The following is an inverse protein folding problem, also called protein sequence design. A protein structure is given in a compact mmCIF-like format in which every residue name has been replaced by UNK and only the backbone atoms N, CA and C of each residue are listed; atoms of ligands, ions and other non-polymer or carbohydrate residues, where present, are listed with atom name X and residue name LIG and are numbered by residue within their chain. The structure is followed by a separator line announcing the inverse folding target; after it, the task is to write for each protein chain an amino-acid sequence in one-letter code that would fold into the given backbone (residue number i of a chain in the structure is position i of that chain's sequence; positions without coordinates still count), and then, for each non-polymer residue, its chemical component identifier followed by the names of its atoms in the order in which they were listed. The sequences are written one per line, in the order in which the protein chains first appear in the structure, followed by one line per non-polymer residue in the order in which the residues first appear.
data_IF_110783445962
#
_entry.id   IF_110783445962
#
_cell.length_a   1.000
_cell.length_b   1.000
_cell.length_c   1.000
_cell.angle_alpha   90.00
_cell.angle_beta   90.00
_cell.angle_gamma   90.00
#
_symmetry.space_group_name_H-M   'P 1'
#
loop_
_entity.id
_entity.type
_entity.pdbx_description
1 polymer ?
#
# COMPACT_ATOMS: atom_id res chain seq x y z
N UNK A 1 2.40 -4.94 16.93
CA UNK A 1 2.94 -4.78 15.65
C UNK A 1 3.28 -2.70 15.78
N UNK A 2 4.31 -2.62 15.76
CA UNK A 2 4.97 -1.07 15.93
C UNK A 2 4.34 -0.18 14.49
N UNK A 3 3.42 0.30 14.86
CA UNK A 3 2.63 1.08 13.76
C UNK A 3 3.11 2.24 13.18
N UNK A 4 4.12 3.02 13.67
CA UNK A 4 4.76 3.79 13.08
C UNK A 4 6.28 3.46 12.43
N UNK A 5 6.59 2.16 12.67
CA UNK A 5 7.07 1.85 11.56
C UNK A 5 6.53 1.57 10.28
N UNK A 6 5.49 1.12 10.85
CA UNK A 6 4.49 0.07 9.67
C UNK A 6 4.41 1.43 8.67
N UNK A 7 3.94 2.14 9.02
CA UNK A 7 3.35 3.75 8.65
C UNK A 7 5.08 4.26 8.31
N UNK A 8 6.09 4.62 8.65
CA UNK A 8 7.14 4.63 7.71
C UNK A 8 7.60 4.19 6.41
N UNK A 9 7.20 2.70 6.62
CA UNK A 9 7.63 1.48 5.51
C UNK A 9 6.63 1.78 4.47
N UNK A 10 5.13 2.11 4.61
CA UNK A 10 4.27 2.42 3.77
C UNK A 10 4.66 3.45 3.02
N UNK A 11 4.87 4.41 4.27
CA UNK A 11 5.04 5.82 3.29
C UNK A 11 6.63 5.66 1.95
N UNK A 12 7.59 4.82 2.20
CA UNK A 12 8.67 4.45 0.99
C UNK A 12 8.03 4.02 -0.38
N UNK A 13 6.66 3.24 -0.12
CA UNK A 13 6.34 2.55 -1.37
C UNK A 13 6.16 3.09 -2.66
N UNK A 14 5.89 4.59 -3.08
CA UNK A 14 6.02 4.97 -4.47
C UNK A 14 7.41 5.21 -4.34
N UNK A 15 8.29 5.53 -3.61
CA UNK A 15 9.97 6.19 -3.77
C UNK A 15 10.23 4.67 -4.36
N UNK A 16 10.33 3.75 -3.72
CA UNK A 16 10.46 2.19 -3.75
C UNK A 16 10.11 1.41 -5.26
N UNK A 17 9.10 2.04 -5.67
CA UNK A 17 8.07 1.45 -7.14
C UNK A 17 9.12 2.20 -7.85
N UNK A 18 9.89 3.56 -7.86
CA UNK A 18 10.41 3.80 -8.86
C UNK A 18 12.00 3.48 -8.89
N UNK A 19 12.52 3.09 -7.96
CA UNK A 19 13.95 2.35 -7.47
C UNK A 19 13.64 1.56 -8.02
N UNK A 20 12.94 0.54 -7.59
CA UNK A 20 13.08 -1.15 -7.98
C UNK A 20 12.76 -1.47 -9.31
N UNK A 21 12.13 -0.99 -9.96
CA UNK A 21 11.66 -0.98 -11.30
C UNK A 21 12.35 0.15 -12.05
N UNK A 22 13.48 0.80 -11.90
CA UNK A 22 14.56 1.12 -12.75
C UNK A 22 15.96 0.92 -12.44
N UNK A 23 16.57 -0.02 -11.15
CA UNK A 23 17.45 -0.90 -10.59
C UNK A 23 17.06 -2.24 -11.14
N UNK A 24 16.09 -2.84 -11.27
CA UNK A 24 15.98 -4.05 -12.02
C UNK A 24 14.38 -3.97 -12.95
N UNK A 25 14.65 -3.78 -13.83
CA UNK A 25 13.79 -4.14 -14.41
C UNK A 25 12.67 -5.00 -14.64
N UNK A 26 13.52 -6.16 -14.88
CA UNK A 26 12.93 -7.53 -14.93
C UNK A 26 11.83 -7.89 -13.68
N UNK A 27 12.29 -7.97 -12.61
CA UNK A 27 11.52 -8.23 -11.42
C UNK A 27 10.91 -6.96 -10.59
N UNK A 28 12.19 -6.00 -10.80
CA UNK A 28 11.35 -4.82 -9.64
C UNK A 28 9.84 -4.64 -9.56
N UNK A 29 8.73 -4.44 -10.28
CA UNK A 29 7.29 -4.98 -10.66
C UNK A 29 7.25 -5.78 -9.44
N UNK A 30 7.82 -6.99 -9.52
CA UNK A 30 7.39 -7.85 -8.39
C UNK A 30 7.70 -7.97 -7.40
N UNK A 31 8.95 -7.70 -7.33
CA UNK A 31 9.72 -7.50 -5.51
C UNK A 31 9.05 -6.22 -4.77
N UNK A 32 8.57 -5.06 -5.36
CA UNK A 32 8.25 -4.25 -5.22
C UNK A 32 6.43 -4.30 -4.57
N UNK A 33 5.82 -5.05 -5.37
CA UNK A 33 4.55 -5.58 -5.06
C UNK A 33 4.34 -6.38 -4.11
N UNK A 34 5.54 -7.41 -4.02
CA UNK A 34 5.45 -8.08 -2.90
C UNK A 34 5.37 -7.70 -1.51
N UNK A 35 6.56 -6.81 -1.40
CA UNK A 35 6.60 -5.76 -0.53
C UNK A 35 5.92 -5.02 -0.33
N UNK A 36 4.69 -4.15 -0.96
CA UNK A 36 3.74 -3.31 -0.50
C UNK A 36 2.66 -4.34 -0.15
N UNK A 37 2.57 -5.87 -0.94
CA UNK A 37 1.34 -6.54 -0.96
C UNK A 37 1.44 -6.93 0.64
N UNK A 38 2.85 -7.23 1.14
CA UNK A 38 2.22 -7.81 2.80
C UNK A 38 2.48 -6.67 4.04
N UNK A 39 2.90 -5.04 3.62
CA UNK A 39 2.26 -4.34 4.44
C UNK A 39 1.31 -4.32 4.62
N UNK A 40 0.32 -4.04 3.35
CA UNK A 40 -1.13 -4.07 3.62
C UNK A 40 -1.91 -4.97 3.97
N UNK A 41 -1.18 -6.55 3.75
CA UNK A 41 -1.75 -7.54 4.75
C UNK A 41 -1.38 -7.32 6.46
N UNK A 42 -0.38 -7.16 6.75
CA UNK A 42 -0.52 -6.34 8.54
C UNK A 42 -1.40 -5.41 8.68
N UNK A 43 -2.14 -4.22 8.20
CA UNK A 43 -3.00 -3.58 8.00
C UNK A 43 -4.17 -4.13 7.92
N UNK A 44 -4.49 -4.86 7.24
CA UNK A 44 -6.06 -6.02 7.71
C UNK A 44 -5.68 -6.75 8.75
N UNK A 45 -4.44 -7.28 8.97
CA UNK A 45 -4.62 -8.58 9.90
C UNK A 45 -4.34 -7.49 11.56
N UNK A 46 -4.23 -6.19 11.53
CA UNK A 46 -4.09 -5.37 12.60
C UNK A 46 -5.62 -4.52 12.25
N UNK A 47 -6.30 -5.13 11.44
CA UNK A 47 -8.22 -4.72 11.33
C UNK A 47 -8.74 -5.74 11.89
N UNK A 48 -8.13 -7.00 11.50
CA UNK A 48 -8.94 -8.06 11.85
C UNK A 48 -8.96 -8.34 13.98
N UNK A 49 -8.04 -8.03 14.15
CA UNK A 49 -7.47 -7.54 16.01
C UNK A 49 -8.01 -6.65 17.04
N UNK A 50 -8.77 -5.76 15.99
CA UNK A 50 -9.12 -4.32 16.24
C UNK A 50 -8.11 -3.79 16.70
N UNK A 51 -6.97 -3.68 16.44
CA UNK A 51 -5.54 -2.89 17.25
C UNK A 51 -5.80 -1.93 16.20
N UNK A 52 -6.20 -1.85 14.70
CA UNK A 52 -5.60 -0.97 13.86
C UNK A 52 -5.84 0.76 14.20
N UNK A 53 -5.07 1.44 14.23
CA UNK A 53 -5.18 2.94 14.38
C UNK A 53 -5.53 3.40 12.89
N UNK A 54 -6.16 4.49 13.18
CA UNK A 54 -7.02 5.48 12.03
C UNK A 54 -5.75 5.65 10.76
N UNK A 55 -4.49 5.91 11.74
CA UNK A 55 -3.49 7.04 11.16
C UNK A 55 -2.79 5.70 10.42
N UNK A 56 -2.92 4.51 10.78
CA UNK A 56 -2.08 3.39 9.43
C UNK A 56 -3.07 3.17 8.62
N UNK A 57 -4.35 3.45 8.23
CA UNK A 57 -4.95 2.80 7.54
C UNK A 57 -5.20 4.26 6.43
N UNK A 58 -5.05 5.62 6.97
CA UNK A 58 -4.83 6.46 6.24
C UNK A 58 -3.04 6.60 5.39
N UNK A 59 -2.33 6.26 6.67
CA UNK A 59 -0.93 6.03 5.26
C UNK A 59 -0.98 4.94 4.67
N UNK A 60 -1.64 4.09 4.42
CA UNK A 60 -1.62 3.00 3.44
C UNK A 60 -2.58 3.38 2.14
N UNK A 61 -3.68 3.93 2.54
CA UNK A 61 -4.68 4.58 1.77
C UNK A 61 -3.87 5.84 1.05
N UNK A 62 -3.29 6.59 1.79
CA UNK A 62 -2.36 7.92 1.03
C UNK A 62 -1.14 6.87 -0.09
N UNK A 63 -0.11 5.95 0.48
CA UNK A 63 0.60 5.49 -0.21
C UNK A 63 0.32 4.57 -1.56
N UNK A 64 -1.13 4.00 -1.56
CA UNK A 64 -1.83 3.41 -2.44
C UNK A 64 -1.55 4.26 -3.73
N UNK A 65 -2.84 5.56 -3.32
CA UNK A 65 -2.90 6.81 -4.06
C UNK A 65 -1.79 7.51 -4.83
N UNK A 66 -0.58 7.63 -3.97
CA UNK A 66 1.32 7.95 -4.56
C UNK A 66 1.41 6.66 -5.54
N UNK A 67 1.37 5.99 -5.11
CA UNK A 67 1.64 4.82 -6.21
C UNK A 67 0.94 4.30 -7.18
N UNK A 68 -0.38 4.49 -7.25
CA UNK A 68 -1.10 4.83 -8.51
C UNK A 68 -0.74 5.96 -9.24
N UNK A 69 0.06 7.08 -8.88
CA UNK A 69 -0.07 8.34 -9.80
C UNK A 69 1.38 7.90 -10.22
N UNK A 70 2.22 8.07 -9.33
CA UNK A 70 3.91 7.50 -10.22
C UNK A 70 3.39 6.37 -11.06
N UNK A 71 3.03 5.39 -10.73
CA UNK A 71 2.31 4.54 -11.90
C UNK A 71 1.95 4.92 -13.51
N UNK A 72 0.83 5.81 -13.12
CA UNK A 72 0.66 6.67 -14.52
C UNK A 72 1.42 7.46 -14.94
N UNK A 73 2.42 8.19 -14.27
CA UNK A 73 3.14 8.82 -14.89
C UNK A 73 4.58 8.43 -15.18
N UNK A 74 5.04 7.35 -15.27
CA UNK A 74 6.11 6.40 -15.73
C UNK A 74 5.42 5.21 -16.53
N UNK A 75 6.01 5.25 -17.82
CA UNK A 75 6.27 4.12 -19.00
C UNK A 75 6.32 3.13 -18.61
N UNK A 76 5.49 1.93 -18.87
CA UNK A 76 5.82 -0.08 -18.54
C UNK A 76 5.52 -0.24 -17.52
N UNK A 77 4.63 0.86 -15.99
CA UNK A 77 4.41 0.86 -14.84
C UNK A 77 2.80 0.14 -15.07
N UNK A 78 2.12 0.25 -16.23
CA UNK A 78 0.60 -0.01 -16.00
C UNK A 78 0.00 -1.45 -15.46
N UNK A 79 0.97 -2.12 -15.30
CA UNK A 79 0.68 -3.41 -14.33
C UNK A 79 0.73 -2.63 -12.83
N UNK A 80 1.40 -1.93 -12.57
CA UNK A 80 1.46 -1.38 -11.00
C UNK A 80 0.09 -1.30 -10.55
N UNK A 81 -0.45 -0.65 -11.71
CA UNK A 81 -1.76 0.02 -11.59
C UNK A 81 -2.85 -0.88 -10.82
N UNK A 82 -2.96 -2.26 -11.71
CA UNK A 82 -3.81 -3.03 -11.68
C UNK A 82 -3.67 -3.69 -10.07
N UNK A 83 -2.42 -3.91 -9.51
CA UNK A 83 -1.63 -4.31 -8.08
C UNK A 83 -2.27 -3.43 -7.46
N UNK A 84 -1.65 -2.21 -7.69
CA UNK A 84 -2.45 -0.97 -6.49
C UNK A 84 -4.12 -0.91 -6.14
N UNK A 85 -4.48 -1.22 -7.54
CA UNK A 85 -6.13 -1.27 -7.41
C UNK A 85 -7.03 -2.04 -6.23
N UNK A 86 -5.85 -3.85 -6.69
CA UNK A 86 -6.37 -4.93 -5.50
C UNK A 86 -6.26 -4.34 -4.29
N UNK A 87 -4.79 -3.89 -3.99
CA UNK A 87 -4.35 -3.35 -2.55
C UNK A 87 -5.46 -2.54 -1.90
N UNK A 88 -6.00 -1.42 -2.89
CA UNK A 88 -6.92 -0.20 -2.38
C UNK A 88 -8.22 -1.23 -2.67
N UNK A 89 -8.66 -1.97 -3.25
CA UNK A 89 -10.13 -2.95 -2.77
C UNK A 89 -9.74 -3.39 -1.73
N UNK A 90 -8.49 -4.33 -1.08
CA UNK A 90 -8.42 -4.45 0.25
C UNK A 90 -9.14 -3.38 1.81
N UNK A 91 -8.04 -2.31 0.91
CA UNK A 91 -8.57 -1.04 2.30
C UNK A 91 -9.68 -0.71 2.31
N UNK A 92 -10.16 -0.76 0.89
CA UNK A 92 -11.76 0.22 1.14
C UNK A 92 -12.56 -0.73 1.76
N UNK A 93 -12.51 -2.40 1.91
CA UNK A 93 -13.00 -3.20 2.85
C UNK A 93 -13.28 -2.61 4.08
N UNK A 94 -12.22 -2.32 4.63
CA UNK A 94 -12.14 -1.77 6.32
C UNK A 94 -12.33 -0.81 6.23
N UNK A 95 -12.78 0.14 5.55
CA UNK A 95 -13.28 1.65 5.42
C UNK A 95 -14.92 1.19 5.57
N UNK A 96 -15.36 0.84 4.26
CA UNK A 96 -16.83 0.40 4.58
C UNK A 96 -17.16 -0.32 5.83
N UNK A 97 -16.23 -1.56 6.34
CA UNK A 97 -16.86 -2.25 7.15
C UNK A 97 -16.49 -1.34 8.74
N UNK A 98 -16.03 -0.26 8.70
CA UNK A 98 -16.03 0.72 10.22
C UNK A 98 -16.45 1.80 9.86
N UNK A 99 -17.34 2.14 8.92
CA UNK A 99 -17.97 3.66 8.86
C UNK A 99 -18.99 4.30 10.35
N UNK A 100 -18.76 3.18 11.16
CA UNK A 100 -18.90 3.37 13.05
C UNK A 100 -17.95 3.71 13.99
N UNK A 101 -16.94 2.95 13.77
CA UNK A 101 -16.09 2.88 14.53
C UNK A 101 -14.75 3.65 14.91
N UNK A 102 -14.10 4.41 14.21
CA UNK A 102 -13.38 5.28 14.38
C UNK A 102 -13.84 6.84 14.50
N UNK A 103 -13.98 7.26 15.99
CA UNK A 103 -13.83 8.95 16.45
C UNK A 103 -12.65 8.98 16.49
#
# INVERSE_FOLDING_TARGET
INQDTLRSCIGLAASFLVTDTTINPEHGISTWFAGLSRLVDLVVVLHRRSELELETVNAASRACSECWTVAANWRGLDQCRIHVRDLGGKLKKILDTNERTYR
#
